data_IF_242908489551
#
_entry.id   IF_242908489551
#
_cell.length_a   1.000
_cell.length_b   1.000
_cell.length_c   1.000
_cell.angle_alpha   90.00
_cell.angle_beta   90.00
_cell.angle_gamma   90.00
#
_symmetry.space_group_name_H-M   'P 1'
#
loop_
_entity.id
_entity.type
_entity.pdbx_description
1 polymer ?
#
# COMPACT_ATOMS: atom_id res chain seq x y z
N UNK A 1 63.26 24.29 -3.77
CA UNK A 1 61.83 25.29 -4.10
C UNK A 1 61.14 23.75 -4.91
N UNK A 2 60.46 22.95 -4.62
CA UNK A 2 59.28 22.73 -4.03
C UNK A 2 58.47 22.65 -5.11
N UNK A 3 57.82 21.18 -5.20
CA UNK A 3 57.30 20.19 -6.48
C UNK A 3 55.96 20.80 -6.66
N UNK A 4 55.48 21.15 -8.32
CA UNK A 4 54.29 21.19 -8.54
C UNK A 4 53.19 19.97 -8.67
N UNK A 5 53.20 19.37 -7.05
CA UNK A 5 52.16 17.53 -7.54
C UNK A 5 50.60 18.54 -7.03
N UNK A 6 50.53 19.65 -7.41
CA UNK A 6 48.85 19.92 -7.13
C UNK A 6 48.22 19.92 -8.03
N UNK A 7 48.31 19.81 -9.24
CA UNK A 7 47.12 19.39 -10.13
C UNK A 7 46.25 18.49 -10.39
N UNK A 8 47.53 17.09 -9.97
CA UNK A 8 46.93 15.65 -10.58
C UNK A 8 46.12 15.29 -9.25
N UNK A 9 46.10 16.09 -8.10
CA UNK A 9 44.42 15.55 -7.27
C UNK A 9 43.38 16.23 -7.62
N UNK A 10 43.47 17.36 -8.30
CA UNK A 10 42.29 18.18 -8.59
C UNK A 10 41.74 17.20 -9.81
N UNK A 11 42.36 16.90 -10.48
CA UNK A 11 41.64 15.95 -11.66
C UNK A 11 41.21 14.71 -11.51
N UNK A 12 42.01 13.70 -10.23
CA UNK A 12 41.82 12.64 -9.75
C UNK A 12 40.44 12.80 -9.39
N UNK A 13 40.15 13.93 -8.78
CA UNK A 13 39.00 14.12 -7.78
C UNK A 13 37.87 14.67 -8.25
N UNK A 14 37.92 15.52 -9.27
CA UNK A 14 37.03 15.42 -10.55
C UNK A 14 36.54 14.77 -11.35
N UNK A 15 37.02 13.60 -11.24
CA UNK A 15 36.79 12.62 -12.27
C UNK A 15 35.96 11.44 -11.15
N UNK A 16 36.68 11.23 -9.92
CA UNK A 16 36.00 10.83 -8.77
C UNK A 16 34.40 11.01 -8.42
N UNK A 17 33.99 12.62 -8.62
CA UNK A 17 32.81 12.94 -8.36
C UNK A 17 32.24 12.88 -10.11
N UNK A 18 32.73 12.83 -10.79
CA UNK A 18 31.98 12.48 -12.03
C UNK A 18 31.43 10.94 -11.97
N UNK A 19 32.56 9.90 -11.94
CA UNK A 19 32.18 8.64 -11.98
C UNK A 19 30.86 8.15 -10.94
N UNK A 20 30.49 9.10 -9.68
CA UNK A 20 30.13 8.99 -8.62
C UNK A 20 28.42 9.75 -9.15
N UNK A 21 28.50 10.55 -9.55
CA UNK A 21 27.68 11.30 -10.41
C UNK A 21 26.70 9.85 -11.24
N UNK A 22 27.42 8.91 -12.35
CA UNK A 22 27.14 8.01 -12.68
C UNK A 22 26.49 6.60 -11.97
N UNK A 23 26.91 6.72 -10.76
CA UNK A 23 26.01 5.93 -9.93
C UNK A 23 24.39 5.92 -10.09
N UNK A 24 24.03 5.38 -11.10
CA UNK A 24 22.56 5.19 -11.37
C UNK A 24 22.04 5.29 -10.58
N UNK A 25 20.37 6.76 -11.13
CA UNK A 25 19.66 6.50 -10.97
C UNK A 25 18.68 5.64 -11.37
N UNK A 26 18.95 3.88 -11.23
CA UNK A 26 18.15 2.95 -11.19
C UNK A 26 16.56 3.18 -10.67
N UNK A 27 15.64 3.55 -11.66
CA UNK A 27 14.56 3.25 -11.18
C UNK A 27 13.98 2.16 -10.38
N UNK A 28 13.91 2.06 -9.53
CA UNK A 28 13.34 0.66 -8.70
C UNK A 28 11.87 0.51 -9.11
N UNK A 29 11.63 -0.35 -9.84
CA UNK A 29 10.59 -1.49 -10.75
C UNK A 29 10.59 -2.63 -10.49
N UNK A 30 9.87 -3.33 -9.35
CA UNK A 30 9.96 -4.65 -8.61
C UNK A 30 8.45 -5.35 -9.74
N UNK A 31 9.38 -6.76 -10.25
CA UNK A 31 8.74 -7.88 -10.28
C UNK A 31 7.37 -7.93 -10.12
N UNK A 32 7.27 -8.06 -8.60
CA UNK A 32 5.58 -7.68 -7.58
C UNK A 32 5.50 -6.48 -7.95
N UNK A 33 4.21 -5.85 -8.23
CA UNK A 33 3.61 -4.42 -8.11
C UNK A 33 2.27 -4.27 -7.54
N UNK A 34 1.81 -4.53 -7.16
CA UNK A 34 0.14 -4.71 -6.47
C UNK A 34 -0.65 -3.28 -6.18
N UNK A 35 -0.73 -2.79 -6.85
CA UNK A 35 -1.64 -0.68 -6.26
C UNK A 35 -2.72 -0.84 -6.21
N UNK A 36 -3.40 -1.57 -5.47
CA UNK A 36 -5.17 -1.80 -4.95
C UNK A 36 -5.76 -0.73 -4.68
N UNK A 37 -6.94 -0.01 -5.67
CA UNK A 37 -8.05 1.05 -4.54
C UNK A 37 -9.10 0.34 -4.07
N UNK A 38 -9.07 -0.15 -3.07
CA UNK A 38 -10.24 -0.81 -2.30
C UNK A 38 -11.55 -0.22 -2.38
N UNK A 39 -12.28 -0.58 -2.70
CA UNK A 39 -13.96 -0.09 -3.11
C UNK A 39 -14.12 0.50 -4.51
N UNK A 40 -13.10 1.06 -5.59
CA UNK A 40 -13.38 1.33 -5.87
C UNK A 40 -13.84 0.46 -7.46
N UNK A 41 -14.38 1.30 -8.35
CA UNK A 41 -15.11 0.54 -9.31
C UNK A 41 -14.15 0.86 -11.00
N UNK A 42 -13.63 1.68 -10.79
CA UNK A 42 -12.49 2.53 -11.86
C UNK A 42 -11.11 2.51 -11.13
N UNK A 43 -9.58 2.87 -11.99
CA UNK A 43 -8.46 2.72 -11.66
C UNK A 43 -8.39 4.45 -11.42
N UNK A 44 -6.99 4.71 -10.57
CA UNK A 44 -6.85 5.93 -9.56
C UNK A 44 -5.44 6.26 -10.02
N UNK A 45 -5.15 7.50 -10.36
CA UNK A 45 -3.52 7.74 -10.17
C UNK A 45 -3.17 8.78 -9.17
N UNK A 46 -2.03 8.24 -8.68
CA UNK A 46 -1.44 8.99 -7.58
C UNK A 46 -0.11 9.46 -7.63
N UNK A 47 0.75 10.38 -7.72
CA UNK A 47 1.83 10.02 -8.04
C UNK A 47 2.31 9.56 -8.96
N UNK A 48 1.88 9.82 -10.31
CA UNK A 48 2.03 8.79 -11.19
C UNK A 48 2.72 7.24 -11.16
N UNK A 49 1.68 6.96 -10.11
CA UNK A 49 1.33 5.56 -9.89
C UNK A 49 -0.49 5.19 -9.91
N UNK A 50 -0.55 3.93 -11.06
CA UNK A 50 -1.87 3.44 -11.05
C UNK A 50 -2.04 2.41 -10.08
N UNK A 51 -3.32 2.89 -9.76
CA UNK A 51 -3.72 1.61 -8.75
C UNK A 51 -5.09 1.29 -9.13
N UNK A 52 -5.04 0.01 -9.66
CA UNK A 52 -6.48 -0.46 -9.78
C UNK A 52 -7.50 -1.06 -9.15
N UNK A 53 -8.62 -0.41 -9.45
CA UNK A 53 -10.13 -0.76 -8.51
C UNK A 53 -10.55 -1.94 -8.21
N UNK A 54 -10.28 -2.42 -7.02
CA UNK A 54 -10.81 -3.57 -6.68
C UNK A 54 -12.40 -4.25 -6.95
N UNK A 55 -12.76 -3.32 -7.17
CA UNK A 55 -14.55 -3.68 -7.48
C UNK A 55 -14.27 -4.02 -8.96
N UNK A 56 -13.80 -3.33 -9.76
CA UNK A 56 -13.71 -4.00 -11.26
C UNK A 56 -13.44 -5.42 -11.77
N UNK A 57 -14.34 -5.59 -12.73
CA UNK A 57 -14.68 -6.76 -12.97
C UNK A 57 -13.33 -7.57 -13.46
N UNK A 58 -12.15 -7.19 -13.88
CA UNK A 58 -10.82 -7.51 -13.98
C UNK A 58 -10.10 -8.02 -13.27
N UNK A 59 -10.43 -7.76 -11.36
CA UNK A 59 -9.32 -7.57 -10.30
C UNK A 59 -10.72 -8.64 -9.59
N UNK A 60 -11.70 -9.53 -9.77
CA UNK A 60 -12.13 -10.61 -9.14
C UNK A 60 -11.35 -11.87 -8.44
N UNK A 61 -10.39 -11.98 -9.32
CA UNK A 61 -9.51 -12.97 -8.63
C UNK A 61 -8.49 -12.94 -7.51
N UNK A 62 -8.37 -11.20 -7.15
CA UNK A 62 -7.01 -10.95 -6.18
C UNK A 62 -8.27 -10.78 -4.68
N UNK A 63 -9.76 -10.77 -5.11
CA UNK A 63 -10.46 -10.23 -3.75
C UNK A 63 -11.08 -11.77 -3.39
N UNK A 64 -11.02 -12.47 -2.31
CA UNK A 64 -11.54 -13.42 -1.80
C UNK A 64 -12.53 -13.09 -0.70
N UNK A 65 -13.72 -12.54 -1.04
CA UNK A 65 -14.39 -12.58 -0.22
C UNK A 65 -16.35 -12.66 0.03
N UNK A 66 -16.99 -13.34 0.61
CA UNK A 66 -18.61 -13.83 0.31
C UNK A 66 -18.87 -12.14 1.10
N UNK A 67 -18.89 -11.59 1.80
CA UNK A 67 -19.60 -10.45 2.44
C UNK A 67 -18.51 -9.26 2.40
N UNK A 68 -18.52 -8.23 1.16
CA UNK A 68 -18.19 -7.28 1.28
C UNK A 68 -18.80 -5.71 0.54
N UNK A 69 -18.61 -4.76 0.95
CA UNK A 69 -19.17 -3.91 0.64
C UNK A 69 -18.44 -2.52 -0.34
N UNK A 70 -18.55 -2.13 -1.05
CA UNK A 70 -18.02 -0.98 -1.51
C UNK A 70 -18.46 0.44 -1.01
N UNK A 71 -17.87 1.38 -0.43
CA UNK A 71 -18.09 2.67 -0.19
C UNK A 71 -17.10 3.51 -1.09
N UNK A 72 -18.21 5.07 -1.10
CA UNK A 72 -17.35 6.20 -1.71
C UNK A 72 -18.01 7.31 -0.53
N UNK A 73 -17.12 8.20 -0.64
CA UNK A 73 -16.87 9.61 0.34
C UNK A 73 -17.75 10.65 -1.16
N UNK A 74 -18.76 10.81 -1.00
CA UNK A 74 -19.61 11.81 -1.68
C UNK A 74 -19.05 13.33 -1.87
N UNK A 75 -18.64 13.36 -0.92
CA UNK A 75 -18.07 14.99 -0.43
C UNK A 75 -16.42 14.55 0.21
N UNK A 76 -15.66 14.23 -0.64
CA UNK A 76 -14.08 14.35 -0.23
C UNK A 76 -13.12 15.30 -0.02
N UNK A 77 -12.78 15.42 1.51
CA UNK A 77 -11.71 16.60 1.48
C UNK A 77 -10.91 17.14 0.75
N UNK A 78 -10.97 18.33 0.57
CA UNK A 78 -9.87 19.16 -0.37
C UNK A 78 -9.04 19.01 -0.60
N UNK A 79 -7.74 18.12 -1.49
CA UNK A 79 -6.28 17.83 -1.60
C UNK A 79 -6.36 16.50 -1.15
N UNK A 80 -7.45 15.65 -0.90
CA UNK A 80 -7.11 14.76 -0.54
C UNK A 80 -7.15 13.60 -1.90
N UNK A 81 -6.23 12.58 -1.36
CA UNK A 81 -5.75 11.74 -2.84
C UNK A 81 -7.16 11.02 -2.96
N UNK A 82 -7.01 10.63 -4.29
CA UNK A 82 -8.56 9.71 -5.06
C UNK A 82 -8.50 8.04 -4.48
N UNK A 83 -7.49 7.57 -4.11
CA UNK A 83 -7.35 6.66 -3.44
C UNK A 83 -8.05 6.44 -2.11
N UNK A 84 -8.06 7.78 -0.97
CA UNK A 84 -9.00 8.02 -0.20
C UNK A 84 -10.02 8.70 -0.17
N UNK A 85 -10.52 8.28 -1.87
CA UNK A 85 -12.19 8.55 -1.64
C UNK A 85 -13.25 7.69 -1.63
N UNK A 86 -12.55 6.01 -1.93
CA UNK A 86 -13.21 4.81 -1.98
C UNK A 86 -12.73 3.92 -0.31
N UNK A 87 -13.71 3.18 0.01
CA UNK A 87 -12.77 1.75 0.87
C UNK A 87 -14.03 0.78 0.74
N UNK A 88 -13.01 -0.25 0.78
CA UNK A 88 -14.23 -1.72 1.22
C UNK A 88 -13.96 -2.16 2.20
N UNK A 89 -15.50 -2.49 2.60
CA UNK A 89 -15.80 -2.97 4.27
C UNK A 89 -15.90 -4.29 3.63
N UNK A 90 -15.18 -4.99 4.80
CA UNK A 90 -15.77 -6.94 4.96
C UNK A 90 -16.58 -7.19 6.45
N UNK A 91 -17.34 -8.12 5.89
CA UNK A 91 -18.73 -7.93 6.62
C UNK A 91 -18.51 -9.80 7.58
N UNK A 92 -17.39 -10.29 6.70
CA UNK A 92 -16.86 -11.76 7.38
C UNK A 92 -15.36 -11.64 6.73
N UNK A 93 -14.53 -12.44 7.49
CA UNK A 93 -13.13 -13.08 7.57
C UNK A 93 -13.06 -12.38 5.93
N UNK A 94 -12.39 -11.77 5.43
CA UNK A 94 -11.89 -11.76 3.62
C UNK A 94 -10.56 -11.25 3.85
N UNK A 95 -10.00 -11.51 1.97
CA UNK A 95 -8.32 -12.04 2.50
C UNK A 95 -8.21 -11.26 0.67
N UNK A 96 -6.76 -10.64 0.05
CA UNK A 96 -6.53 -10.67 -1.03
C UNK A 96 -5.44 -11.30 -0.72
N UNK A 97 -5.08 -12.17 -2.13
CA UNK A 97 -4.25 -12.96 -2.49
C UNK A 97 -3.85 -12.50 -3.60
N UNK A 98 -2.47 -11.88 -3.50
CA UNK A 98 -1.22 -11.87 -4.58
C UNK A 98 -1.00 -12.73 -5.01
N UNK A 99 0.08 -12.84 -6.54
CA UNK A 99 0.50 -13.58 -6.97
C UNK A 99 1.81 -13.31 -6.88
N UNK A 100 2.94 -14.06 -5.95
CA UNK A 100 4.63 -13.56 -6.28
C UNK A 100 5.27 -14.36 -7.25
N UNK A 101 6.22 -13.50 -7.99
CA UNK A 101 7.10 -14.18 -9.31
C UNK A 101 7.90 -14.17 -8.29
N UNK A 102 8.66 -13.02 -7.99
CA UNK A 102 10.04 -13.05 -7.18
C UNK A 102 10.24 -13.08 -5.45
N UNK A 103 10.51 -14.19 -5.18
CA UNK A 103 10.76 -14.63 -3.64
C UNK A 103 11.53 -13.65 -3.45
N UNK A 104 11.30 -13.08 -2.07
CA UNK A 104 12.17 -12.83 -1.17
C UNK A 104 11.69 -11.57 0.12
N UNK A 105 11.71 -10.19 0.38
CA UNK A 105 11.45 -8.96 0.84
C UNK A 105 11.01 -8.27 0.19
N UNK A 106 9.35 -8.24 0.13
CA UNK A 106 8.03 -7.78 -0.65
C UNK A 106 7.95 -6.70 0.73
N UNK A 107 7.50 -5.33 0.04
CA UNK A 107 6.66 -4.01 0.76
C UNK A 107 5.64 -4.32 1.01
N UNK A 108 4.72 -4.91 1.87
CA UNK A 108 3.37 -4.20 2.69
C UNK A 108 2.90 -3.10 2.80
N UNK A 109 2.33 -2.17 2.52
CA UNK A 109 1.97 -0.83 2.28
C UNK A 109 0.18 -0.75 2.58
N UNK A 110 -0.04 -0.72 3.65
CA UNK A 110 -1.70 -0.76 3.95
C UNK A 110 -2.15 1.13 3.80
N UNK A 111 -3.39 1.28 3.79
CA UNK A 111 -3.36 2.39 4.01
C UNK A 111 -5.10 2.81 4.35
N UNK A 112 -5.48 3.41 6.10
CA UNK A 112 -6.48 3.86 6.41
C UNK A 112 -6.69 5.17 6.43
N UNK A 113 -7.88 5.29 5.97
CA UNK A 113 -8.30 7.12 6.00
C UNK A 113 -9.66 6.65 6.22
N UNK A 114 -10.60 7.33 7.39
CA UNK A 114 -11.75 7.53 7.66
C UNK A 114 -12.85 7.62 6.57
N UNK A 115 -14.25 7.52 6.23
CA UNK A 115 -15.30 7.91 5.33
C UNK A 115 -16.27 7.77 6.31
N UNK A 116 -17.08 9.44 6.20
CA UNK A 116 -18.09 10.23 7.15
C UNK A 116 -19.04 9.00 5.91
N UNK A 117 -20.00 8.26 6.06
CA UNK A 117 -20.98 7.48 5.44
C UNK A 117 -21.86 7.03 6.30
N UNK A 118 -23.11 7.64 6.46
CA UNK A 118 -24.22 7.24 7.27
C UNK A 118 -25.17 6.22 7.52
N UNK A 119 -24.35 5.35 7.05
CA UNK A 119 -25.00 3.79 7.37
C UNK A 119 -23.70 3.21 7.64
N UNK A 120 -22.90 3.19 8.19
CA UNK A 120 -21.92 2.39 8.95
C UNK A 120 -21.34 2.88 9.71
N UNK A 121 -21.65 2.75 10.87
CA UNK A 121 -20.79 3.31 12.55
C UNK A 121 -19.47 2.61 12.60
N UNK A 122 -18.71 3.14 11.55
CA UNK A 122 -16.78 2.98 11.58
C UNK A 122 -16.52 3.27 13.28
N UNK A 123 -17.14 3.84 13.79
CA UNK A 123 -16.31 4.39 15.28
C UNK A 123 -15.68 3.16 15.94
N UNK A 124 -16.22 1.80 15.89
CA UNK A 124 -16.10 1.09 17.35
C UNK A 124 -15.80 -0.12 15.92
N UNK A 125 -15.09 -0.24 14.64
CA UNK A 125 -14.81 -1.27 14.21
C UNK A 125 -13.32 -1.42 14.14
N UNK A 126 -13.42 -2.25 15.17
CA UNK A 126 -12.32 -3.25 15.45
C UNK A 126 -11.32 -4.30 14.57
N UNK A 127 -10.17 -4.20 14.54
CA UNK A 127 -9.78 -5.71 13.52
C UNK A 127 -8.27 -5.86 13.21
N UNK A 128 -8.16 -7.18 12.81
CA UNK A 128 -6.50 -7.70 12.44
C UNK A 128 -6.26 -7.76 11.34
N UNK A 129 -5.11 -8.09 11.07
CA UNK A 129 -4.58 -7.53 10.03
C UNK A 129 -3.57 -8.73 10.19
N UNK A 130 -3.67 -9.79 9.34
CA UNK A 130 -2.73 -10.75 9.06
C UNK A 130 -2.20 -10.53 7.40
N UNK A 131 -0.94 -11.27 7.51
CA UNK A 131 -0.08 -11.59 6.13
C UNK A 131 0.57 -13.15 6.05
N UNK A 132 0.37 -14.15 5.62
CA UNK A 132 0.36 -15.44 5.75
C UNK A 132 0.56 -15.60 6.76
N UNK A 133 -0.64 -15.84 7.15
CA UNK A 133 -0.59 -15.94 9.24
C UNK A 133 -0.42 -15.22 9.94
N UNK A 134 0.78 -14.44 9.84
CA UNK A 134 1.25 -13.87 10.52
C UNK A 134 0.39 -12.41 11.47
N UNK A 135 0.53 -12.29 12.47
CA UNK A 135 -0.66 -10.85 12.84
C UNK A 135 0.54 -9.82 12.70
N UNK A 136 -0.02 -8.54 11.55
CA UNK A 136 0.48 -7.73 11.75
C UNK A 136 -0.23 -5.89 12.36
N UNK A 137 -1.26 -6.68 12.17
CA UNK A 137 -2.01 -5.29 13.01
C UNK A 137 -3.25 -6.08 14.06
N UNK A 138 -2.94 -5.41 15.15
CA UNK A 138 -3.83 -6.84 16.23
C UNK A 138 -5.01 -5.32 16.78
N UNK A 139 -6.20 -5.55 17.01
CA UNK A 139 -7.41 -4.67 17.31
C UNK A 139 -7.19 -2.98 16.73
N UNK A 140 -7.09 -3.10 15.82
CA UNK A 140 -7.00 -1.99 15.09
C UNK A 140 -8.02 -1.16 14.64
N UNK A 141 -7.84 0.34 15.18
CA UNK A 141 -9.14 0.63 14.03
C UNK A 141 -8.06 1.76 13.75
N UNK A 142 -8.95 1.72 12.09
CA UNK A 142 -8.82 3.28 11.18
C UNK A 142 -9.51 4.43 11.58
N UNK A 143 -10.88 4.52 12.70
CA UNK A 143 -11.72 5.96 12.95
C UNK A 143 -10.98 7.13 13.20
N UNK A 144 -10.44 6.99 13.78
CA UNK A 144 -9.48 8.09 14.52
C UNK A 144 -8.84 9.07 13.97
N UNK A 145 -8.65 9.40 12.80
CA UNK A 145 -7.66 10.54 11.79
C UNK A 145 -8.18 11.16 11.14
N UNK A 146 -8.25 12.69 10.61
CA UNK A 146 -8.98 13.28 9.78
C UNK A 146 -7.60 13.06 8.64
N UNK A 147 -6.85 13.13 8.89
CA UNK A 147 -5.77 12.43 8.25
C UNK A 147 -5.72 10.85 7.36
N UNK A 148 -4.93 10.53 6.29
CA UNK A 148 -4.74 9.02 6.09
C UNK A 148 -3.80 8.57 6.72
N UNK A 149 -3.92 7.10 7.42
CA UNK A 149 -2.44 6.79 8.23
C UNK A 149 -1.99 5.83 7.17
N UNK A 150 -0.64 5.63 6.85
CA UNK A 150 -0.07 4.40 6.50
C UNK A 150 0.54 3.61 7.47
N UNK A 151 0.46 2.13 7.10
CA UNK A 151 1.21 1.15 7.67
C UNK A 151 1.98 0.43 6.83
N UNK A 152 3.12 0.15 7.36
CA UNK A 152 4.56 -0.68 6.35
C UNK A 152 5.47 -1.45 6.61
N UNK A 153 5.82 -2.56 6.15
CA UNK A 153 5.88 -3.78 6.37
C UNK A 153 6.72 -4.53 5.68
N UNK A 154 7.98 -4.50 6.21
CA UNK A 154 9.35 -5.58 4.94
C UNK A 154 8.69 -7.35 5.14
N UNK A 155 8.40 -7.85 4.31
CA UNK A 155 8.07 -9.15 4.21
C UNK A 155 8.66 -10.40 4.14
N UNK A 156 9.21 -11.00 4.27
CA UNK A 156 10.05 -12.64 3.38
C UNK A 156 8.69 -13.09 2.94
N UNK A 157 8.82 -13.45 1.56
CA UNK A 157 8.01 -14.08 1.29
C UNK A 157 8.64 -15.81 0.15
N UNK A 158 8.97 -16.59 0.47
CA UNK A 158 8.71 -18.01 0.02
C UNK A 158 8.01 -18.17 -1.08
N UNK A 159 6.44 -17.95 -0.64
CA UNK A 159 5.63 -18.83 -1.20
C UNK A 159 5.34 -18.47 -2.72
N UNK A 160 4.49 -19.39 -3.89
CA UNK A 160 3.72 -18.30 -4.48
C UNK A 160 2.83 -17.68 -4.89
N UNK A 161 2.51 -17.44 -3.09
CA UNK A 161 1.38 -16.47 -2.84
C UNK A 161 1.43 -15.66 -1.72
N UNK A 162 1.26 -14.41 -1.47
CA UNK A 162 0.96 -13.24 -0.18
C UNK A 162 -0.30 -13.14 -0.16
N UNK A 163 -0.77 -13.53 0.67
CA UNK A 163 -2.22 -13.35 1.64
C UNK A 163 -2.50 -12.48 2.17
N UNK A 164 -2.81 -11.25 2.39
CA UNK A 164 -3.33 -10.39 3.20
C UNK A 164 -4.79 -10.55 3.60
N UNK A 165 -4.88 -11.17 4.86
CA UNK A 165 -6.43 -11.56 5.54
C UNK A 165 -6.63 -10.19 6.44
N UNK A 166 -7.65 -10.09 6.79
CA UNK A 166 -8.93 -9.37 7.71
C UNK A 166 -9.86 -9.86 8.50
N UNK A 167 -9.62 -9.60 9.47
CA UNK A 167 -10.67 -10.26 10.57
C UNK A 167 -10.99 -9.40 11.51
N UNK A 168 -12.45 -8.85 11.49
CA UNK A 168 -13.17 -8.22 12.36
C UNK A 168 -13.02 -8.89 14.11
N UNK A 169 -13.04 -8.24 15.16
CA UNK A 169 -13.09 -7.85 16.41
C UNK A 169 -14.20 -8.79 16.39
N UNK A 170 -15.24 -8.03 16.27
CA UNK A 170 -17.05 -7.83 16.95
C UNK A 170 -17.59 -8.30 15.73
N UNK A 171 -18.75 -8.26 15.95
CA UNK A 171 -19.99 -7.88 14.81
C UNK A 171 -19.84 -7.02 13.61
N UNK A 172 -18.65 -6.32 13.14
CA UNK A 172 -18.56 -4.62 13.09
C UNK A 172 -17.60 -4.57 12.34
N UNK A 173 -17.98 -3.95 11.00
CA UNK A 173 -17.53 -3.97 9.35
C UNK A 173 -16.25 -3.37 9.40
N UNK A 174 -15.47 -4.21 8.77
CA UNK A 174 -14.35 -3.82 8.83
C UNK A 174 -13.97 -2.98 7.43
N UNK A 175 -13.13 -1.90 7.77
CA UNK A 175 -12.86 -0.85 6.34
C UNK A 175 -11.51 -0.93 6.01
N UNK A 176 -11.43 -1.27 5.01
CA UNK A 176 -9.69 -1.68 3.79
C UNK A 176 -9.48 -1.10 3.20
N UNK A 177 -8.32 -0.24 3.02
CA UNK A 177 -7.90 0.09 1.82
C UNK A 177 -6.63 -0.31 1.62
#
# INVERSE_FOLDING_TARGET
MESPRRSSCFSLIIITILSLSTLSLSFFSPIDNYLIDCGSAADATVDNRRFSGDSARSNSQILSSTRSVSLRNPNPPLGLAPIYHTARVFKSPSSYEFVIRDKGTHLVRLHFHHLDYVKCNLEDALFHVSVNGFLLLSNFSGYNTLNPRVKEYMIWVDTEKLVIRFTACEKIEICVR
#
